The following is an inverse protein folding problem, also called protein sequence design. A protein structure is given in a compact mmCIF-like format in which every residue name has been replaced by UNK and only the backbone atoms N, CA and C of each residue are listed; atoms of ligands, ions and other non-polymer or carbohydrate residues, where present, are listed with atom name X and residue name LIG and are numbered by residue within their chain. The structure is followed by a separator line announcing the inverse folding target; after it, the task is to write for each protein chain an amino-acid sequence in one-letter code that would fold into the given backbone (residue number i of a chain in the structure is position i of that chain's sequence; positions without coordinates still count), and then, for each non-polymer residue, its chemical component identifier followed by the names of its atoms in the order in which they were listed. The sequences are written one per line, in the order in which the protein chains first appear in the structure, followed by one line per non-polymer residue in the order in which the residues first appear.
data_IF_951756256632
#
_entry.id   IF_951756256632
#
_cell.length_a   1.000
_cell.length_b   1.000
_cell.length_c   1.000
_cell.angle_alpha   90.00
_cell.angle_beta   90.00
_cell.angle_gamma   90.00
#
_symmetry.space_group_name_H-M   'P 1'
#
loop_
_entity.id
_entity.type
_entity.pdbx_description
1 polymer ?
#
# COMPACT_ATOMS: atom_id res chain seq x y z
N UNK A 1 39.42 -7.52 -19.45
CA UNK A 1 38.84 -8.52 -18.95
C UNK A 1 37.63 -8.67 -19.06
N UNK A 2 36.60 -8.38 -19.95
CA UNK A 2 35.36 -7.99 -19.94
C UNK A 2 34.68 -9.29 -18.58
N UNK A 3 34.25 -8.69 -17.32
CA UNK A 3 33.53 -9.41 -16.73
C UNK A 3 31.95 -9.95 -17.02
N UNK A 4 32.22 -11.44 -17.25
CA UNK A 4 30.83 -12.08 -18.08
C UNK A 4 29.96 -11.25 -17.13
N UNK A 5 28.46 -11.35 -17.60
CA UNK A 5 27.77 -10.17 -16.85
C UNK A 5 27.00 -11.84 -15.87
N UNK A 6 26.90 -11.52 -14.67
CA UNK A 6 26.63 -11.92 -13.23
C UNK A 6 25.48 -12.92 -13.72
N UNK A 7 25.74 -14.14 -13.75
CA UNK A 7 24.66 -15.14 -14.22
C UNK A 7 23.62 -15.28 -12.94
N UNK A 8 22.44 -14.32 -13.08
CA UNK A 8 21.75 -14.23 -12.16
C UNK A 8 21.00 -16.08 -11.26
N UNK A 9 21.83 -16.67 -10.62
CA UNK A 9 21.87 -18.12 -10.42
C UNK A 9 20.84 -18.27 -9.06
N UNK A 10 19.58 -17.52 -8.91
CA UNK A 10 18.36 -17.65 -8.64
C UNK A 10 17.54 -16.64 -9.17
N UNK A 11 16.50 -17.61 -9.18
CA UNK A 11 15.21 -16.18 -9.94
C UNK A 11 15.10 -15.27 -8.42
N UNK A 12 15.22 -13.95 -8.66
CA UNK A 12 14.65 -13.04 -7.59
C UNK A 12 13.20 -13.19 -7.35
N UNK A 13 12.41 -13.78 -5.76
CA UNK A 13 10.95 -13.53 -5.88
C UNK A 13 10.52 -12.41 -6.03
N UNK A 14 9.82 -11.93 -6.75
CA UNK A 14 8.96 -10.76 -6.70
C UNK A 14 8.25 -10.57 -5.33
N UNK A 15 9.32 -9.36 -4.51
CA UNK A 15 8.50 -9.26 -2.98
C UNK A 15 7.28 -8.08 -3.47
N UNK A 16 6.18 -8.81 -2.36
CA UNK A 16 5.47 -7.90 -2.21
C UNK A 16 5.67 -6.94 -1.59
N UNK A 17 6.04 -5.59 -2.18
CA UNK A 17 5.72 -4.06 -1.27
C UNK A 17 4.40 -3.24 -1.80
N UNK A 18 3.72 -2.51 -0.80
CA UNK A 18 2.50 -2.18 -1.54
C UNK A 18 2.75 -0.71 -2.33
N UNK A 19 3.76 -0.70 -1.14
CA UNK A 19 4.26 0.93 -1.39
C UNK A 19 5.37 1.34 -3.01
N UNK A 20 6.19 0.61 -3.13
CA UNK A 20 6.85 0.34 -4.45
C UNK A 20 5.84 -0.32 -5.50
N UNK A 21 5.16 -0.95 -5.71
CA UNK A 21 4.62 -1.98 -6.56
C UNK A 21 3.22 -0.76 -6.73
N UNK A 22 2.72 0.09 -5.89
CA UNK A 22 1.51 0.96 -6.27
C UNK A 22 0.10 0.37 -6.65
N UNK A 23 0.02 -0.61 -5.69
CA UNK A 23 -1.22 -1.68 -6.03
C UNK A 23 -2.69 -0.92 -5.80
N UNK A 24 -2.59 0.70 -5.68
CA UNK A 24 -4.25 0.76 -5.65
C UNK A 24 -4.21 2.15 -6.63
N UNK A 25 -4.88 2.00 -7.00
CA UNK A 25 -5.82 3.17 -7.77
C UNK A 25 -6.70 4.27 -7.74
N UNK A 26 -6.88 5.41 -7.78
CA UNK A 26 -7.98 6.27 -7.39
C UNK A 26 -9.52 5.44 -7.44
N UNK A 27 -10.38 6.06 -6.39
CA UNK A 27 -11.75 5.71 -6.45
C UNK A 27 -12.85 5.91 -7.76
N UNK A 28 -12.03 6.75 -8.54
CA UNK A 28 -12.95 6.87 -9.80
C UNK A 28 -12.30 6.44 -11.09
N UNK A 29 -11.30 5.42 -10.70
CA UNK A 29 -10.73 4.93 -11.90
C UNK A 29 -11.78 4.20 -12.78
N UNK A 30 -12.03 3.91 -14.20
CA UNK A 30 -12.95 3.21 -14.99
C UNK A 30 -12.66 2.36 -15.19
N UNK A 31 -11.27 1.77 -15.05
CA UNK A 31 -11.04 0.67 -15.83
C UNK A 31 -11.46 -0.90 -14.62
N UNK A 32 -11.97 -1.99 -15.35
CA UNK A 32 -11.73 -3.04 -14.49
C UNK A 32 -10.62 -4.08 -14.07
N UNK A 33 -9.76 -3.27 -14.62
CA UNK A 33 -8.00 -3.82 -14.10
C UNK A 33 -7.37 -2.46 -14.24
N UNK A 34 -5.82 -2.68 -13.77
CA UNK A 34 -4.82 -1.93 -14.29
C UNK A 34 -3.47 -2.88 -14.35
N UNK A 35 -2.83 -2.39 -15.52
CA UNK A 35 -1.75 -3.21 -15.75
C UNK A 35 -0.35 -1.72 -15.82
N UNK A 36 0.55 -1.90 -15.15
CA UNK A 36 1.65 -1.41 -15.25
C UNK A 36 2.84 -1.66 -15.07
N UNK A 37 3.85 -1.49 -16.37
CA UNK A 37 5.39 -1.89 -16.73
C UNK A 37 5.76 -0.65 -16.65
N UNK A 38 7.37 -1.27 -15.75
CA UNK A 38 8.53 -0.07 -15.82
C UNK A 38 10.10 -1.22 -15.62
N UNK A 39 11.14 -0.22 -15.68
CA UNK A 39 12.42 -0.86 -15.60
C UNK A 39 12.71 -0.40 -14.50
N UNK A 40 13.69 -1.78 -13.72
CA UNK A 40 13.66 -1.71 -12.38
C UNK A 40 15.79 -1.80 -12.53
N UNK A 41 16.24 -1.68 -11.69
CA UNK A 41 17.60 -2.03 -11.67
C UNK A 41 18.14 -3.29 -11.14
N UNK A 42 18.67 -4.43 -11.09
CA UNK A 42 18.57 -5.68 -10.60
C UNK A 42 18.92 -5.85 -9.39
N UNK A 43 18.61 -6.18 -8.37
CA UNK A 43 18.38 -6.19 -6.98
C UNK A 43 19.89 -6.57 -6.66
N UNK A 44 20.26 -7.63 -7.17
CA UNK A 44 21.30 -7.87 -6.46
C UNK A 44 22.71 -6.77 -6.71
N UNK A 45 22.08 -5.64 -7.57
CA UNK A 45 23.54 -4.25 -7.81
C UNK A 45 24.28 -4.81 -8.73
N UNK A 46 23.53 -5.23 -9.49
CA UNK A 46 24.75 -6.11 -11.00
C UNK A 46 24.58 -4.71 -11.97
N UNK A 47 23.29 -3.67 -11.51
CA UNK A 47 22.70 -2.49 -12.17
C UNK A 47 22.06 -2.57 -13.66
N UNK A 48 21.96 -4.31 -14.12
CA UNK A 48 21.20 -4.99 -14.94
C UNK A 48 19.91 -4.66 -15.26
N UNK A 49 19.40 -4.30 -16.61
CA UNK A 49 17.62 -3.51 -16.17
C UNK A 49 16.82 -4.70 -16.59
N UNK A 50 15.98 -4.60 -15.09
CA UNK A 50 14.48 -5.96 -15.16
C UNK A 50 13.15 -5.51 -15.68
N UNK A 51 12.48 -5.54 -16.37
CA UNK A 51 11.13 -5.21 -16.51
C UNK A 51 9.85 -5.74 -16.17
N UNK A 52 9.55 -5.35 -15.06
CA UNK A 52 8.60 -5.58 -13.81
C UNK A 52 7.07 -4.92 -14.67
N UNK A 53 6.37 -6.17 -14.93
CA UNK A 53 5.69 -5.55 -14.74
C UNK A 53 4.11 -6.12 -13.39
N UNK A 54 3.67 -5.33 -12.94
CA UNK A 54 2.38 -5.40 -12.19
C UNK A 54 0.68 -5.13 -12.50
N UNK A 55 -0.06 -6.35 -12.54
CA UNK A 55 -1.01 -6.41 -13.01
C UNK A 55 -2.00 -6.56 -11.84
N UNK A 56 -3.00 -5.81 -11.65
CA UNK A 56 -3.97 -6.44 -10.63
C UNK A 56 -5.70 -6.07 -11.50
N UNK A 57 -6.26 -7.32 -11.01
CA UNK A 57 -7.75 -7.45 -11.17
C UNK A 57 -7.81 -7.99 -12.34
N UNK A 58 -7.04 -9.19 -12.88
CA UNK A 58 -7.12 -10.21 -13.85
C UNK A 58 -6.52 -11.48 -12.98
N UNK A 59 -7.65 -12.45 -12.92
CA UNK A 59 -7.00 -13.31 -12.96
C UNK A 59 -5.89 -14.40 -13.68
N UNK A 60 -5.93 -15.67 -13.83
CA UNK A 60 -5.03 -16.63 -14.18
C UNK A 60 -5.64 -17.42 -15.31
N UNK A 61 -6.83 -17.05 -15.60
CA UNK A 61 -7.56 -17.03 -16.83
C UNK A 61 -7.36 -15.94 -17.77
N UNK A 62 -7.28 -14.70 -17.26
CA UNK A 62 -7.41 -13.34 -18.22
C UNK A 62 -8.61 -12.85 -17.85
N UNK A 63 -9.32 -13.09 -16.90
CA UNK A 63 -10.83 -12.78 -16.76
C UNK A 63 -10.44 -11.79 -15.69
N UNK A 64 -11.53 -10.51 -15.80
CA UNK A 64 -11.06 -9.27 -15.17
C UNK A 64 -12.20 -9.45 -14.24
N UNK A 65 -11.07 -9.05 -12.62
CA UNK A 65 -12.03 -9.08 -11.38
C UNK A 65 -12.36 -8.00 -11.09
N UNK A 66 -11.96 -7.02 -11.47
CA UNK A 66 -12.19 -5.54 -10.59
C UNK A 66 -10.58 -4.92 -10.14
N UNK A 67 -10.48 -3.43 -10.04
CA UNK A 67 -9.36 -2.94 -9.84
C UNK A 67 -9.18 -2.32 -7.89
N UNK A 68 -8.25 -2.49 -7.67
CA UNK A 68 -7.98 -2.10 -6.30
C UNK A 68 -7.92 -0.57 -6.18
N UNK A 69 -8.73 0.16 -5.64
CA UNK A 69 -8.90 1.41 -5.32
C UNK A 69 -8.18 1.90 -3.79
N UNK A 70 -8.28 2.86 -3.79
CA UNK A 70 -7.60 3.85 -2.15
C UNK A 70 -8.50 3.57 -1.38
N UNK A 71 -10.21 3.73 -1.74
CA UNK A 71 -10.86 2.83 -0.56
C UNK A 71 -10.04 1.67 0.18
N UNK A 72 -9.93 0.97 -0.77
CA UNK A 72 -9.33 -0.80 -0.37
C UNK A 72 -7.93 -0.64 -0.05
N UNK A 73 -7.28 0.09 0.11
CA UNK A 73 -6.03 0.47 0.74
C UNK A 73 -6.30 1.01 2.31
N UNK A 74 -6.93 1.84 2.17
CA UNK A 74 -7.42 2.16 3.81
C UNK A 74 -8.28 1.36 4.25
N UNK A 75 -9.06 -0.23 3.65
CA UNK A 75 -9.18 -1.09 5.02
C UNK A 75 -8.29 -1.65 4.78
N UNK A 76 -7.57 -2.53 3.86
CA UNK A 76 -6.19 -3.00 4.43
C UNK A 76 -5.56 -2.13 5.14
N UNK A 77 -5.02 -1.25 5.37
CA UNK A 77 -3.93 -0.45 5.78
C UNK A 77 -4.30 -0.58 7.44
N UNK A 78 -5.54 -0.27 7.56
CA UNK A 78 -6.51 -0.12 8.86
C UNK A 78 -6.87 -1.82 9.36
N UNK A 79 -6.49 -2.78 8.82
CA UNK A 79 -7.11 -3.99 8.78
C UNK A 79 -5.72 -4.70 9.41
N UNK A 80 -4.45 -4.06 8.81
CA UNK A 80 -2.71 -5.14 9.03
C UNK A 80 -2.75 -4.09 10.25
N UNK A 81 -2.99 -2.56 10.52
CA UNK A 81 -2.75 -1.93 12.30
C UNK A 81 -3.66 -2.89 13.13
N UNK A 82 -4.54 -2.90 13.01
CA UNK A 82 -5.45 -3.74 13.99
C UNK A 82 -5.22 -5.24 14.25
N UNK A 83 -4.40 -5.81 13.14
CA UNK A 83 -3.84 -7.22 13.37
C UNK A 83 -2.34 -6.75 13.66
N UNK A 84 -1.45 -6.48 13.83
CA UNK A 84 -0.61 -5.54 14.61
C UNK A 84 -1.12 -5.39 15.88
N UNK A 85 -1.41 -4.27 16.28
CA UNK A 85 -1.58 -3.99 17.99
C UNK A 85 -2.48 -5.23 18.48
N UNK A 86 -2.92 -6.48 17.94
CA UNK A 86 -3.48 -8.02 18.28
C UNK A 86 -2.08 -8.60 17.93
N UNK A 87 -0.99 -8.44 18.55
CA UNK A 87 0.14 -8.80 18.57
C UNK A 87 0.16 -9.98 17.20
N UNK A 88 -0.04 -10.00 15.96
CA UNK A 88 0.21 -10.34 14.65
C UNK A 88 0.12 -11.91 14.49
N UNK A 89 -1.01 -12.11 15.55
CA UNK A 89 -1.41 -13.51 15.56
C UNK A 89 -1.25 -14.15 13.62
N UNK A 90 -0.97 -15.58 14.49
CA UNK A 90 -0.58 -16.42 12.77
C UNK A 90 -1.41 -17.50 12.99
N UNK A 91 -1.44 -18.47 12.02
CA UNK A 91 -2.31 -19.32 11.86
C UNK A 91 -1.97 -20.33 10.57
N UNK A 92 -1.79 -21.68 10.79
CA UNK A 92 -1.23 -22.64 9.53
C UNK A 92 -2.27 -23.04 9.37
N UNK A 93 -2.37 -22.90 7.40
CA UNK A 93 -3.52 -23.53 6.43
C UNK A 93 -3.13 -24.68 6.40
N UNK A 94 -3.95 -25.54 5.77
CA UNK A 94 -3.86 -27.04 5.65
C UNK A 94 -2.53 -27.65 4.37
N UNK A 95 -1.85 -26.60 3.97
CA UNK A 95 -1.15 -26.71 3.19
C UNK A 95 0.74 -26.52 4.20
N UNK A 96 0.27 -26.58 5.20
CA UNK A 96 1.55 -26.28 6.27
C UNK A 96 1.91 -24.20 6.37
N UNK A 97 1.26 -23.51 5.41
CA UNK A 97 1.85 -22.42 5.39
C UNK A 97 0.87 -21.19 6.32
N UNK A 98 2.24 -20.72 6.94
CA UNK A 98 1.60 -19.90 7.58
C UNK A 98 0.91 -18.43 7.30
N UNK A 99 -0.26 -17.84 7.78
CA UNK A 99 -0.80 -16.78 7.44
C UNK A 99 -0.91 -15.94 8.53
N UNK A 100 -1.05 -14.37 8.06
CA UNK A 100 -1.37 -13.42 9.47
C UNK A 100 -3.14 -13.76 9.81
N UNK A 101 -3.74 -13.65 11.00
CA UNK A 101 -4.95 -13.93 11.14
C UNK A 101 -5.82 -12.42 12.26
N UNK A 102 -6.58 -12.08 11.86
CA UNK A 102 -7.16 -11.05 12.86
C UNK A 102 -8.60 -11.57 13.40
N UNK A 103 -8.78 -12.19 14.37
CA UNK A 103 -10.08 -12.88 15.07
C UNK A 103 -10.24 -11.59 15.78
N UNK A 104 -11.77 -10.95 15.60
CA UNK A 104 -12.22 -9.58 16.26
C UNK A 104 -13.82 -10.23 15.84
N UNK A 105 -14.18 -9.34 17.07
CA UNK A 105 -15.66 -8.64 16.45
C UNK A 105 -16.49 -8.17 15.70
N UNK A 106 -17.12 -8.50 15.21
CA UNK A 106 -17.77 -7.72 13.70
C UNK A 106 -17.57 -5.98 14.02
N UNK A 107 -18.51 -5.58 15.61
CA UNK A 107 -18.23 -3.92 15.96
C UNK A 107 -17.19 -3.58 15.82
N UNK A 108 -15.92 -4.26 16.89
CA UNK A 108 -14.86 -3.93 16.65
C UNK A 108 -14.10 -3.26 14.94
N UNK A 109 -14.28 -4.35 14.32
CA UNK A 109 -14.18 -4.59 13.18
C UNK A 109 -14.63 -3.40 12.21
N UNK A 110 -15.50 -2.82 12.27
CA UNK A 110 -16.01 -2.15 11.56
C UNK A 110 -16.40 -0.68 12.51
N UNK A 111 -16.25 -0.69 13.74
CA UNK A 111 -15.72 0.42 14.34
C UNK A 111 -13.92 1.11 13.54
N UNK A 112 -13.40 0.17 13.49
CA UNK A 112 -11.75 0.28 13.38
C UNK A 112 -11.87 0.73 11.64
N UNK A 113 -12.25 0.12 11.16
CA UNK A 113 -12.22 0.47 9.44
C UNK A 113 -12.97 2.13 9.20
N UNK A 114 -14.39 2.20 10.03
CA UNK A 114 -15.01 3.00 9.33
C UNK A 114 -14.93 4.13 10.31
N UNK A 115 -14.89 4.01 11.67
CA UNK A 115 -15.45 4.95 12.67
C UNK A 115 -16.65 4.97 13.19
N UNK A 116 -17.78 4.02 12.67
CA UNK A 116 -19.13 4.01 12.52
C UNK A 116 -19.77 2.86 12.54
N UNK A 117 -20.79 2.24 13.22
CA UNK A 117 -21.27 1.12 13.54
C UNK A 117 -22.60 0.94 12.91
N UNK A 118 -22.65 1.66 11.87
CA UNK A 118 -24.23 1.58 11.01
C UNK A 118 -24.10 0.41 9.91
N UNK A 119 -25.74 -0.15 9.45
CA UNK A 119 -25.70 -1.15 8.82
C UNK A 119 -25.16 -1.00 7.52
N UNK A 120 -24.70 0.32 6.61
CA UNK A 120 -24.68 0.55 5.77
C UNK A 120 -22.77 0.41 5.52
N UNK A 121 -22.12 0.29 7.43
CA UNK A 121 -20.81 0.07 7.46
C UNK A 121 -20.82 -1.07 7.17
N UNK A 122 -21.06 -1.80 7.41
CA UNK A 122 -20.97 -3.57 8.36
C UNK A 122 -20.47 -4.34 6.74
N UNK A 123 -21.84 -3.80 6.12
CA UNK A 123 -21.92 -3.83 4.11
C UNK A 123 -20.73 -3.47 3.24
N UNK A 124 -20.44 -2.49 3.62
CA UNK A 124 -19.65 -1.82 2.91
C UNK A 124 -18.41 -2.43 3.40
N UNK A 125 -17.92 -2.47 4.72
CA UNK A 125 -16.66 -2.97 5.51
C UNK A 125 -16.67 -4.50 4.80
N UNK A 126 -17.55 -5.10 4.80
CA UNK A 126 -18.09 -6.53 4.05
C UNK A 126 -17.77 -6.86 2.69
N UNK A 127 -17.84 -5.84 1.75
CA UNK A 127 -17.93 -5.81 0.24
C UNK A 127 -16.43 -5.44 0.11
N UNK A 128 -15.99 -4.66 0.71
CA UNK A 128 -14.42 -4.01 0.46
C UNK A 128 -13.51 -4.97 0.97
N UNK A 129 -13.48 -6.03 2.15
CA UNK A 129 -12.53 -7.18 2.51
C UNK A 129 -13.14 -8.18 1.58
N UNK A 130 -13.84 -8.50 1.10
CA UNK A 130 -14.39 -9.88 0.39
C UNK A 130 -13.68 -9.24 -1.33
N UNK A 131 -13.31 -7.96 -1.69
CA UNK A 131 -12.67 -7.56 -2.98
C UNK A 131 -11.60 -7.85 -2.43
N UNK A 132 -10.72 -7.57 -1.31
CA UNK A 132 -9.01 -7.71 -1.23
C UNK A 132 -9.01 -9.63 -1.19
N UNK A 133 -10.28 -10.00 -0.84
CA UNK A 133 -9.76 -11.53 -1.00
C UNK A 133 -10.46 -12.40 -2.05
N UNK A 134 -11.06 -11.28 -3.59
CA UNK A 134 -10.95 -12.00 -4.64
C UNK A 134 -10.51 -11.48 -5.42
N UNK A 135 -9.97 -9.97 -5.31
CA UNK A 135 -8.82 -9.78 -6.35
C UNK A 135 -7.75 -9.74 -6.52
N UNK A 136 -7.28 -10.82 -7.55
CA UNK A 136 -5.54 -11.14 -7.94
C UNK A 136 -4.43 -9.86 -7.94
N UNK A 137 -3.44 -9.76 -7.43
CA UNK A 137 -2.12 -9.00 -7.92
C UNK A 137 -1.41 -10.06 -8.47
N UNK A 138 -1.00 -9.89 -9.40
CA UNK A 138 0.18 -10.43 -10.68
C UNK A 138 1.55 -9.11 -10.35
N UNK A 139 2.93 -9.56 -9.43
CA UNK A 139 4.37 -8.85 -9.99
C UNK A 139 5.21 -10.13 -10.63
N UNK A 140 5.40 -9.64 -11.86
CA UNK A 140 6.31 -10.20 -12.77
C UNK A 140 7.33 -9.52 -13.04
N UNK A 141 9.07 -10.09 -13.20
CA UNK A 141 10.15 -9.46 -13.63
C UNK A 141 10.33 -10.50 -14.61
N UNK A 142 10.99 -9.93 -15.59
CA UNK A 142 11.39 -10.23 -16.99
C UNK A 142 12.85 -9.43 -17.12
N UNK A 143 13.53 -11.14 -17.06
CA UNK A 143 15.40 -10.78 -17.33
C UNK A 143 15.45 -10.57 -18.42
N UNK A 144 15.72 -9.65 -19.72
CA UNK A 144 15.86 -9.66 -21.10
C UNK A 144 16.70 -10.10 -21.28
N UNK A 145 18.18 -10.49 -20.46
CA UNK A 145 19.61 -10.75 -21.01
C UNK A 145 19.12 -12.23 -20.68
N UNK A 146 18.57 -12.93 -19.77
CA UNK A 146 18.66 -13.94 -19.77
C UNK A 146 17.47 -15.14 -20.43
N UNK A 147 16.81 -14.29 -20.70
CA UNK A 147 15.27 -14.91 -21.03
C UNK A 147 14.52 -15.87 -20.24
N UNK A 148 14.79 -15.52 -18.83
CA UNK A 148 14.11 -16.16 -17.57
C UNK A 148 12.87 -15.06 -16.80
N UNK A 149 12.07 -15.77 -16.23
CA UNK A 149 11.59 -14.59 -15.32
C UNK A 149 10.79 -15.21 -14.47
N UNK A 150 10.28 -14.57 -13.49
CA UNK A 150 9.61 -14.59 -11.56
C UNK A 150 7.97 -14.07 -11.92
N UNK A 151 7.58 -14.56 -11.71
CA UNK A 151 6.08 -14.19 -11.92
C UNK A 151 5.52 -14.62 -9.82
N UNK A 152 4.90 -13.73 -9.15
CA UNK A 152 4.16 -13.90 -7.85
C UNK A 152 2.95 -13.55 -8.30
N UNK A 153 1.77 -14.37 -7.99
CA UNK A 153 0.25 -14.27 -7.93
C UNK A 153 -0.49 -14.22 -6.92
N UNK A 154 -0.93 -13.12 -6.07
CA UNK A 154 -1.70 -12.91 -4.78
C UNK A 154 -2.57 -12.82 -4.54
N UNK A 155 -3.04 -13.02 -3.58
CA UNK A 155 -4.45 -11.76 -3.35
C UNK A 155 -4.19 -11.28 -2.15
N UNK A 156 -4.34 -10.12 -1.36
CA UNK A 156 -3.88 -9.55 -0.54
C UNK A 156 -4.72 -10.07 0.99
N UNK A 157 -6.05 -10.63 0.84
CA UNK A 157 -6.62 -11.59 1.96
C UNK A 157 -6.44 -13.28 1.26
N UNK A 158 -6.03 -13.97 2.16
CA UNK A 158 -6.36 -15.14 1.93
C UNK A 158 -7.96 -15.36 2.32
N UNK A 159 -8.80 -15.12 2.91
CA UNK A 159 -10.41 -14.89 3.02
C UNK A 159 -10.89 -14.54 4.46
N UNK A 160 -12.20 -14.06 4.35
CA UNK A 160 -12.51 -13.24 5.54
C UNK A 160 -14.02 -14.17 5.26
N UNK A 161 -13.90 -14.50 6.75
CA UNK A 161 -14.78 -15.50 7.24
C UNK A 161 -16.11 -14.80 8.59
N UNK A 162 -17.44 -14.44 8.52
CA UNK A 162 -18.24 -13.82 9.23
C UNK A 162 -18.63 -14.56 9.71
N UNK A 163 -19.06 -14.62 11.26
CA UNK A 163 -19.76 -15.47 11.57
C UNK A 163 -21.11 -14.77 13.19
N UNK A 164 -22.03 -15.12 12.04
CA UNK A 164 -23.13 -14.48 12.89
C UNK A 164 -24.23 -15.38 13.56
N UNK A 165 -24.16 -15.65 14.56
CA UNK A 165 -25.54 -16.17 15.57
C UNK A 165 -26.52 -16.10 15.26
N UNK A 166 -26.92 -14.43 14.92
CA UNK A 166 -28.55 -14.18 14.28
C UNK A 166 -28.00 -12.94 13.89
N UNK A 167 -29.14 -12.54 12.31
CA UNK A 167 -28.98 -11.22 12.20
C UNK A 167 -30.35 -10.69 11.87
N UNK A 168 -30.36 -9.73 11.96
CA UNK A 168 -32.00 -8.99 12.31
C UNK A 168 -32.45 -9.39 10.63
N UNK A 169 -33.65 -9.71 10.16
CA UNK A 169 -33.96 -10.12 9.35
C UNK A 169 -34.46 -8.82 8.35
N UNK A 170 -34.44 -7.22 8.62
CA UNK A 170 -34.65 -6.58 8.10
C UNK A 170 -33.66 -5.38 7.54
N UNK A 171 -32.45 -5.33 8.75
CA UNK A 171 -31.53 -4.67 8.77
C UNK A 171 -30.34 -5.32 8.10
N UNK A 172 -30.14 -6.37 8.45
CA UNK A 172 -29.09 -7.44 8.03
C UNK A 172 -28.16 -7.46 8.76
N UNK A 173 -28.25 -6.61 9.82
CA UNK A 173 -27.04 -6.40 11.13
C UNK A 173 -27.28 -7.44 12.16
N UNK A 174 -25.96 -7.58 12.82
CA UNK A 174 -26.28 -8.51 14.10
C UNK A 174 -26.94 -8.19 15.10
N UNK A 175 -27.73 -8.48 15.88
CA UNK A 175 -28.58 -8.04 16.96
C UNK A 175 -27.91 -7.69 17.86
N UNK A 176 -28.22 -6.78 18.44
CA UNK A 176 -27.60 -5.82 19.88
C UNK A 176 -27.18 -6.90 20.92
N UNK A 177 -25.96 -7.26 21.76
CA UNK A 177 -26.08 -8.08 22.09
C UNK A 177 -25.69 -9.82 22.13
N UNK A 178 -25.73 -9.86 20.62
CA UNK A 178 -24.99 -11.17 20.08
C UNK A 178 -23.70 -11.47 19.52
N UNK A 179 -22.53 -11.84 19.97
CA UNK A 179 -21.29 -12.28 19.18
C UNK A 179 -21.24 -12.69 17.91
N UNK A 180 -21.50 -11.41 16.96
CA UNK A 180 -20.62 -11.49 15.89
C UNK A 180 -18.93 -11.64 15.98
N UNK A 181 -18.38 -12.53 15.32
CA UNK A 181 -16.78 -12.26 15.08
C UNK A 181 -16.41 -12.07 13.39
N UNK A 182 -15.48 -11.96 13.14
CA UNK A 182 -14.81 -12.00 11.76
C UNK A 182 -13.73 -12.02 12.03
N UNK A 183 -12.80 -13.53 11.33
CA UNK A 183 -11.90 -13.81 10.78
C UNK A 183 -11.56 -13.25 9.25
N UNK A 184 -10.33 -12.39 9.86
CA UNK A 184 -9.37 -11.81 8.49
C UNK A 184 -8.10 -12.72 8.14
N UNK A 185 -8.45 -13.61 7.30
CA UNK A 185 -6.84 -14.17 6.88
C UNK A 185 -6.19 -13.67 6.02
N UNK A 186 -4.81 -12.93 6.49
CA UNK A 186 -3.85 -12.19 5.16
C UNK A 186 -3.06 -13.36 4.27
N UNK A 187 -3.08 -13.23 2.75
CA UNK A 187 -2.34 -13.98 2.74
C UNK A 187 -0.87 -14.43 2.94
N UNK A 188 -0.33 -15.30 2.25
CA UNK A 188 0.91 -15.68 2.94
C UNK A 188 1.71 -14.91 2.48
N UNK A 189 2.28 -14.17 1.17
CA UNK A 189 2.71 -13.07 0.69
C UNK A 189 2.49 -11.56 1.58
N UNK A 190 1.35 -11.30 1.96
CA UNK A 190 1.48 -10.07 2.99
C UNK A 190 1.98 -10.82 4.48
N UNK A 191 1.86 -11.87 5.17
CA UNK A 191 2.21 -12.30 5.72
C UNK A 191 3.80 -12.05 6.07
N UNK A 192 4.30 -12.61 5.05
CA UNK A 192 5.66 -12.82 5.04
C UNK A 192 5.99 -11.47 4.97
N UNK A 193 5.76 -10.51 3.69
CA UNK A 193 6.16 -9.63 3.78
C UNK A 193 5.82 -8.68 5.35
N UNK A 194 4.77 -8.30 5.49
CA UNK A 194 4.93 -7.99 7.02
C UNK A 194 5.91 -7.93 7.91
N UNK A 195 6.09 -8.87 8.23
CA UNK A 195 7.24 -9.88 8.69
C UNK A 195 8.62 -9.19 8.53
N UNK A 196 8.71 -8.80 7.29
CA UNK A 196 9.72 -8.53 6.92
C UNK A 196 10.39 -6.90 6.80
N UNK A 197 9.12 -6.40 7.63
CA UNK A 197 8.78 -4.98 7.85
C UNK A 197 8.69 -3.79 6.38
N UNK A 198 8.36 -4.79 5.31
CA UNK A 198 8.02 -4.33 3.80
C UNK A 198 6.56 -3.63 3.86
N UNK A 199 5.79 -4.16 5.04
CA UNK A 199 4.50 -2.52 5.74
C UNK A 199 5.05 -2.10 6.36
N UNK A 200 5.32 -0.69 6.20
CA UNK A 200 5.07 0.21 6.65
C UNK A 200 4.26 0.74 7.76
N UNK A 201 3.37 0.05 8.71
CA UNK A 201 2.57 -0.51 9.77
C UNK A 201 2.74 0.95 10.43
N UNK A 202 3.19 1.41 10.75
CA UNK A 202 3.94 2.94 11.47
C UNK A 202 3.65 4.14 10.60
N UNK A 203 3.05 4.30 9.19
CA UNK A 203 2.49 5.27 8.51
C UNK A 203 1.09 5.34 8.89
N UNK A 204 0.24 4.42 9.32
CA UNK A 204 -0.75 4.61 10.25
C UNK A 204 -1.67 5.74 10.63
N UNK A 205 -0.49 6.09 11.31
CA UNK A 205 -1.49 7.44 12.47
C UNK A 205 -1.16 8.91 11.22
N UNK A 206 -0.05 9.21 10.60
CA UNK A 206 0.30 10.27 9.72
C UNK A 206 -0.81 9.97 8.26
N UNK A 207 -1.22 8.53 7.77
CA UNK A 207 -1.92 8.10 6.61
C UNK A 207 -3.68 8.60 7.57
N UNK A 208 -3.83 8.04 8.26
CA UNK A 208 -5.42 8.58 8.84
C UNK A 208 -5.50 9.87 9.29
N UNK A 209 -5.05 10.72 9.40
CA UNK A 209 -4.98 11.79 9.75
C UNK A 209 -5.52 12.92 8.39
N UNK A 210 -4.50 12.29 6.92
CA UNK A 210 -4.97 12.65 5.72
C UNK A 210 -6.15 12.78 5.36
N UNK A 211 -7.10 11.66 5.55
CA UNK A 211 -8.39 11.65 5.70
C UNK A 211 -9.19 12.25 6.38
N UNK A 212 -8.78 12.71 7.72
CA UNK A 212 -9.55 13.52 8.59
C UNK A 212 -9.73 15.34 7.99
N UNK A 213 -8.39 15.38 7.37
CA UNK A 213 -7.88 16.57 6.84
C UNK A 213 -8.29 17.51 5.59
N UNK A 214 -9.03 16.35 4.83
CA UNK A 214 -9.12 16.36 3.38
C UNK A 214 -10.38 15.74 3.27
N UNK A 215 -11.36 16.36 2.60
CA UNK A 215 -12.71 15.44 2.07
C UNK A 215 -12.33 15.01 0.29
N UNK A 216 -13.50 14.16 0.04
CA UNK A 216 -12.62 13.92 -1.34
C UNK A 216 -11.64 13.74 -1.83
N UNK A 217 -11.61 14.06 -3.20
CA UNK A 217 -10.13 13.84 -4.11
C UNK A 217 -8.83 14.43 -3.62
N UNK A 218 -9.06 15.55 -2.26
CA UNK A 218 -8.36 15.68 -1.78
C UNK A 218 -7.55 14.56 -1.07
N UNK A 219 -8.11 14.08 -0.23
CA UNK A 219 -7.76 12.74 0.69
C UNK A 219 -7.14 12.09 -0.04
N UNK A 220 -7.95 11.84 -1.26
CA UNK A 220 -7.52 10.07 -2.00
C UNK A 220 -6.64 10.12 -2.57
N UNK A 221 -5.96 11.87 -3.62
CA UNK A 221 -4.63 11.82 -4.09
C UNK A 221 -3.56 11.77 -3.06
N UNK A 222 -3.93 12.75 -2.03
CA UNK A 222 -2.79 12.73 -0.85
C UNK A 222 -2.39 11.30 -0.10
N UNK A 223 -3.38 10.41 0.03
CA UNK A 223 -3.55 8.77 0.39
C UNK A 223 -2.63 8.08 -0.52
N UNK A 224 -2.87 7.99 -1.71
CA UNK A 224 -1.82 7.50 -2.84
C UNK A 224 -0.78 7.63 -2.81
N UNK A 225 -0.41 9.13 -2.91
CA UNK A 225 0.64 9.87 -2.87
C UNK A 225 1.66 9.53 -1.45
N UNK A 226 1.56 9.57 -0.48
CA UNK A 226 1.99 9.69 1.03
C UNK A 226 2.64 7.91 0.86
N UNK A 227 2.10 7.21 1.11
CA UNK A 227 2.75 5.87 1.35
C UNK A 227 3.72 5.61 0.06
N UNK A 228 3.73 5.70 -1.54
CA UNK A 228 4.87 5.76 -2.49
C UNK A 228 6.14 6.80 -2.28
N UNK A 229 5.95 7.96 -1.46
CA UNK A 229 6.61 8.98 -1.44
C UNK A 229 7.66 8.01 -0.19
N UNK A 230 6.37 7.36 1.07
CA UNK A 230 7.62 7.30 2.04
C UNK A 230 8.26 6.36 1.90
N UNK A 231 8.04 5.49 1.00
CA UNK A 231 8.75 3.85 0.40
C UNK A 231 10.18 4.82 -0.11
N UNK A 232 9.98 5.80 -1.48
CA UNK A 232 10.80 6.20 -2.18
C UNK A 232 12.13 6.49 -1.25
N UNK A 233 11.41 7.86 -0.08
CA UNK A 233 11.96 8.40 0.68
C UNK A 233 12.41 7.46 1.56
N UNK A 234 12.17 6.10 1.68
CA UNK A 234 12.90 5.71 2.66
C UNK A 234 14.92 5.33 2.48
N UNK A 235 14.78 4.99 1.19
CA UNK A 235 15.70 4.43 0.27
C UNK A 235 16.57 5.94 -0.59
N UNK A 236 15.89 6.52 -0.63
CA UNK A 236 16.05 8.16 -1.51
C UNK A 236 16.13 9.61 -0.47
N UNK A 237 16.95 10.58 -0.80
CA UNK A 237 16.89 11.23 0.27
C UNK A 237 16.12 12.13 -0.18
N UNK A 238 15.82 12.10 -1.79
CA UNK A 238 14.92 13.37 -3.06
C UNK A 238 14.01 12.59 -3.72
N UNK A 239 12.94 12.64 -4.13
CA UNK A 239 11.75 12.16 -5.11
C UNK A 239 11.86 13.52 -5.98
N UNK A 240 11.90 13.62 -7.60
CA UNK A 240 11.62 14.03 -8.45
C UNK A 240 10.87 13.23 -9.80
N UNK A 241 9.31 13.34 -9.46
CA UNK A 241 8.77 12.92 -10.64
C UNK A 241 7.82 13.90 -11.22
N UNK A 242 7.46 13.83 -12.40
CA UNK A 242 6.21 14.46 -13.42
C UNK A 242 4.72 14.57 -12.54
N UNK A 243 4.18 15.63 -12.69
CA UNK A 243 2.68 15.08 -12.22
C UNK A 243 2.02 13.94 -13.43
N UNK A 244 1.98 14.03 -14.42
CA UNK A 244 1.85 13.28 -15.44
C UNK A 244 1.86 12.06 -15.06
N UNK A 245 2.98 11.70 -14.67
CA UNK A 245 3.49 9.93 -14.68
C UNK A 245 2.49 9.81 -13.00
N UNK A 246 2.41 10.53 -12.22
CA UNK A 246 1.53 10.22 -11.03
C UNK A 246 0.22 9.97 -11.47
N UNK A 247 -0.10 10.88 -12.21
CA UNK A 247 -1.51 10.75 -12.85
C UNK A 247 -1.78 9.10 -13.44
N UNK A 248 -0.93 8.60 -14.38
CA UNK A 248 -0.61 7.74 -14.88
C UNK A 248 -0.57 6.27 -13.81
N UNK A 249 0.44 6.83 -13.24
CA UNK A 249 0.76 5.84 -11.72
C UNK A 249 -0.84 5.12 -10.77
N UNK A 250 -1.54 6.04 -10.53
CA UNK A 250 -2.64 6.50 -9.68
C UNK A 250 -4.05 6.09 -10.32
N UNK A 251 -3.78 5.63 -11.86
CA UNK A 251 -4.85 5.51 -12.48
C UNK A 251 -5.93 7.09 -12.58
N UNK A 252 -5.49 7.98 -12.59
CA UNK A 252 -6.18 9.42 -12.80
C UNK A 252 -6.60 9.49 -14.49
N UNK A 253 -7.55 9.90 -14.55
CA UNK A 253 -7.98 10.04 -16.13
C UNK A 253 -7.30 11.57 -16.74
N UNK A 254 -6.35 10.79 -17.66
CA UNK A 254 -5.65 12.31 -18.36
C UNK A 254 -6.29 13.22 -18.65
N UNK A 255 -5.70 14.39 -17.84
CA UNK A 255 -6.78 15.96 -18.41
C UNK A 255 -6.23 16.81 -19.88
N UNK A 256 -5.45 16.52 -20.04
CA UNK A 256 -4.24 16.88 -21.27
C UNK A 256 -4.62 18.76 -20.89
N UNK A 257 -4.53 19.17 -19.62
CA UNK A 257 -4.38 20.15 -19.36
C UNK A 257 -3.38 20.34 -18.11
N UNK A 258 -2.44 21.11 -18.04
CA UNK A 258 -1.58 21.61 -17.08
C UNK A 258 -1.93 21.98 -15.84
N UNK A 259 -3.14 22.77 -15.98
CA UNK A 259 -3.67 23.36 -15.02
C UNK A 259 -4.55 22.54 -14.53
N UNK A 260 -5.28 21.73 -14.99
CA UNK A 260 -6.37 20.29 -14.07
C UNK A 260 -5.48 19.85 -13.29
N UNK A 261 -4.34 19.46 -14.36
CA UNK A 261 -3.36 18.19 -13.33
C UNK A 261 -2.87 19.03 -12.25
N UNK A 262 -1.83 20.36 -12.10
CA UNK A 262 -1.65 21.05 -11.20
C UNK A 262 -3.04 20.90 -9.99
N UNK A 263 -4.23 21.12 -10.16
CA UNK A 263 -5.29 21.77 -9.05
C UNK A 263 -5.57 20.62 -8.23
N UNK A 264 -5.63 19.20 -9.21
CA UNK A 264 -5.48 17.60 -8.58
C UNK A 264 -4.81 17.74 -8.12
N UNK A 265 -3.17 18.27 -8.13
CA UNK A 265 -2.60 17.67 -6.51
C UNK A 265 -2.07 18.90 -5.97
N UNK A 266 -2.06 20.01 -6.21
CA UNK A 266 -1.66 21.36 -5.16
C UNK A 266 -2.16 21.11 -3.41
N UNK A 267 -3.45 21.20 -3.76
CA UNK A 267 -4.04 20.94 -2.34
C UNK A 267 -3.79 19.30 -1.45
N UNK A 268 -4.09 18.51 -2.15
CA UNK A 268 -3.10 17.50 -1.73
C UNK A 268 -1.89 17.27 -0.85
N UNK A 269 -0.55 18.18 -1.98
CA UNK A 269 0.64 18.50 -1.41
C UNK A 269 0.46 19.50 -0.57
N UNK A 270 -0.43 20.34 -0.03
CA UNK A 270 -0.15 21.37 0.50
C UNK A 270 -0.70 20.41 1.93
N UNK A 271 -1.12 19.59 2.03
CA UNK A 271 -2.05 18.83 3.23
C UNK A 271 -0.58 17.75 3.38
N UNK A 272 0.28 17.50 2.90
CA UNK A 272 1.54 16.41 2.65
C UNK A 272 2.59 17.14 3.38
N UNK A 273 2.57 18.35 3.24
CA UNK A 273 3.82 19.56 3.59
C UNK A 273 4.06 19.33 5.10
N UNK A 274 4.71 18.75 5.29
CA UNK A 274 5.25 18.96 7.13
C UNK A 274 4.78 17.74 7.42
N UNK A 275 4.46 16.58 7.00
CA UNK A 275 3.92 15.10 7.53
C UNK A 275 5.08 14.40 7.77
N UNK A 276 5.04 13.93 9.09
CA UNK A 276 6.63 12.79 9.47
C UNK A 276 6.09 11.57 8.67
N UNK A 277 6.93 11.33 8.61
CA UNK A 277 7.49 9.50 7.81
C UNK A 277 8.74 9.06 8.33
N UNK A 278 8.54 7.76 8.04
CA UNK A 278 9.46 6.95 8.75
C UNK A 278 9.87 6.90 10.13
N UNK A 279 8.57 6.60 10.48
CA UNK A 279 8.26 6.04 12.19
C UNK A 279 8.19 7.99 12.59
N UNK A 280 8.40 8.44 11.93
CA UNK A 280 8.59 10.08 12.90
C UNK A 280 9.88 10.98 12.80
N UNK A 281 10.93 9.90 12.18
CA UNK A 281 12.09 10.79 12.49
C UNK A 281 12.20 11.74 11.07
N UNK A 282 11.72 11.81 10.08
CA UNK A 282 11.58 13.23 9.30
C UNK A 282 10.11 13.70 8.97
N UNK A 283 10.52 14.78 8.36
CA UNK A 283 9.47 15.37 7.41
C UNK A 283 9.31 15.14 6.06
N UNK A 284 8.49 15.67 5.40
CA UNK A 284 8.18 16.01 4.13
C UNK A 284 8.44 17.49 3.85
N UNK A 285 9.12 18.04 2.69
CA UNK A 285 8.82 19.26 2.35
C UNK A 285 8.64 18.79 0.67
N UNK A 286 8.13 18.96 0.52
CA UNK A 286 7.12 19.02 -0.66
C UNK A 286 6.97 20.63 -1.78
N UNK A 287 7.35 20.46 -3.01
CA UNK A 287 7.40 21.64 -3.36
C UNK A 287 6.81 21.18 -4.95
N UNK A 288 5.96 21.94 -5.71
CA UNK A 288 5.37 21.93 -7.38
C UNK A 288 6.86 23.21 -8.06
N UNK A 289 7.32 22.23 -9.13
CA UNK A 289 7.78 23.51 -9.82
C UNK A 289 7.42 22.60 -10.90
N UNK A 290 7.05 24.20 -12.22
CA UNK A 290 6.96 24.05 -13.50
C UNK A 290 8.13 23.29 -14.22
N UNK A 291 7.71 22.46 -15.42
CA UNK A 291 8.74 21.83 -16.44
C UNK A 291 9.64 22.96 -16.71
N UNK A 292 11.06 22.65 -17.37
CA UNK A 292 11.60 23.48 -17.92
C UNK A 292 11.21 24.30 -19.36
N UNK A 293 10.18 23.66 -20.05
CA UNK A 293 9.79 23.70 -21.18
C UNK A 293 7.87 24.06 -21.14
N UNK A 294 7.58 24.66 -19.87
CA UNK A 294 6.28 24.81 -19.57
C UNK A 294 4.88 24.32 -20.14
N UNK A 295 5.94 22.82 -20.24
CA UNK A 295 4.68 21.87 -20.76
C UNK A 295 3.63 20.95 -19.32
N UNK A 296 4.37 20.87 -18.24
CA UNK A 296 4.18 20.49 -16.99
C UNK A 296 4.24 20.97 -16.01
N UNK A 297 4.07 20.07 -14.78
CA UNK A 297 4.56 20.08 -13.50
C UNK A 297 5.41 19.11 -12.86
N UNK A 298 6.50 19.28 -12.46
CA UNK A 298 7.05 18.34 -11.37
C UNK A 298 6.86 18.74 -9.70
N UNK A 299 6.12 17.13 -9.16
CA UNK A 299 6.37 17.02 -7.93
C UNK A 299 7.95 16.60 -7.45
N UNK A 300 8.77 18.09 -6.68
CA UNK A 300 9.85 18.22 -5.64
C UNK A 300 9.40 17.72 -4.31
N UNK A 301 10.05 16.55 -3.66
CA UNK A 301 10.05 15.97 -2.60
C UNK A 301 11.16 15.57 -1.70
N UNK A 302 11.28 16.02 -0.51
CA UNK A 302 13.06 15.65 -0.09
C UNK A 302 12.24 15.42 1.47
N UNK A 303 13.19 14.23 2.14
CA UNK A 303 12.84 14.51 3.37
C UNK A 303 13.83 14.91 4.25
N UNK A 304 13.07 15.71 5.41
CA UNK A 304 14.17 16.70 5.89
C UNK A 304 14.16 16.48 7.59
N UNK A 305 15.22 15.53 8.13
CA UNK A 305 15.04 15.34 9.59
C UNK A 305 15.05 16.61 10.31
N UNK A 306 14.25 15.66 11.96
CA UNK A 306 14.55 16.06 12.77
C UNK A 306 16.04 15.87 13.30
N UNK A 307 16.80 17.10 14.28
CA UNK A 307 17.50 16.29 14.79
C UNK A 307 17.86 15.45 15.98
N UNK A 308 17.89 14.21 15.59
CA UNK A 308 17.47 12.84 16.74
C UNK A 308 17.91 13.13 17.86
N UNK A 309 19.14 14.33 17.97
CA UNK A 309 19.88 14.99 19.50
C UNK A 309 18.60 15.82 20.17
N UNK A 310 17.84 16.07 19.89
CA UNK A 310 16.82 17.08 20.32
C UNK A 310 15.94 16.28 21.37
N UNK A 311 15.59 14.96 21.43
CA UNK A 311 14.07 14.06 21.97
C UNK A 311 14.72 13.33 22.23
N UNK A 312 15.27 12.24 21.77
CA UNK A 312 15.64 10.71 22.37
C UNK A 312 17.11 11.02 23.44
N UNK A 313 17.71 10.45 24.50
CA UNK A 313 18.74 10.40 24.85
C UNK A 313 19.62 9.16 24.40
N UNK A 314 20.59 9.20 24.07
CA UNK A 314 21.51 7.70 23.46
C UNK A 314 20.89 6.44 23.96
N UNK A 315 20.51 6.39 25.07
CA UNK A 315 19.93 5.08 25.40
C UNK A 315 18.68 4.40 24.62
N UNK A 316 17.85 5.54 24.18
CA UNK A 316 16.50 5.44 23.33
C UNK A 316 16.73 4.99 22.14
N UNK A 317 17.96 6.00 21.76
CA UNK A 317 18.48 5.65 20.19
C UNK A 317 19.31 4.11 20.20
N UNK A 318 19.79 4.21 20.73
CA UNK A 318 20.37 2.68 20.98
C UNK A 318 19.48 1.19 20.82
N UNK A 319 18.55 1.55 21.63
CA UNK A 319 16.91 0.30 22.03
C UNK A 319 16.37 0.71 20.24
N UNK A 320 16.13 1.64 19.96
CA UNK A 320 15.87 1.89 18.37
C UNK A 320 16.95 1.17 17.43
N UNK A 321 17.83 1.65 17.54
CA UNK A 321 18.86 0.54 16.58
C UNK A 321 18.43 -0.74 16.85
N UNK A 322 18.65 -1.32 17.87
CA UNK A 322 18.70 -2.62 18.21
C UNK A 322 17.30 -3.43 17.69
N UNK A 323 16.21 -2.72 18.06
CA UNK A 323 15.20 -2.85 18.11
C UNK A 323 14.75 -3.15 16.62
N UNK A 324 15.29 -1.93 15.27
CA UNK A 324 14.96 -2.03 14.14
C UNK A 324 16.08 -2.42 13.30
N UNK A 325 17.29 -2.47 13.11
CA UNK A 325 17.72 -2.59 12.46
C UNK A 325 19.26 -3.96 13.26
N UNK A 326 18.82 -4.69 13.88
CA UNK A 326 19.25 -5.44 14.37
C UNK A 326 20.91 -5.46 14.57
N UNK A 327 21.50 -4.66 15.28
CA UNK A 327 23.30 -4.41 15.48
C UNK A 327 22.95 -4.48 17.42
#
# INVERSE_FOLDING_TARGET
MALLPGVATQPFEGALSMEENSLFVANRFAGDHFVREWTVPHPSGSGEPVRRRVCVGVDGSGAAQGALRQVHQDVFYRALRMWAEKGASLVEDLHGHTRGLLDVSAYHLVMGIRGGASSRNYERVQELLGDLARIEVEISNAYTWQETGDVLRCKLLGGVLWRTRRRDPESGVPLSGERASVQVTFSREVTKAFGEGAFKTMLAPTYEELGSKGQGATSEVARLLYPYLADYLSRYGMYEGRLAELEERFGFAKTGNKSREFRRFEKAIAVLQDKTILGGLYRLRVSLRETRNGKGHVLVVRRVGHDPRAFFSEEELRRYDAEYWGV
#
